data_IF_421561795264
#
_entry.id   IF_421561795264
#
_cell.length_a   1.000
_cell.length_b   1.000
_cell.length_c   1.000
_cell.angle_alpha   90.00
_cell.angle_beta   90.00
_cell.angle_gamma   90.00
#
_symmetry.space_group_name_H-M   'P 1'
#
loop_
_entity.id
_entity.type
_entity.pdbx_description
1 polymer ?
#
# COMPACT_ATOMS: atom_id res chain seq x y z
N UNK A 1 -11.62 -6.37 -23.19
CA UNK A 1 -12.07 -6.31 -22.04
C UNK A 1 -13.18 -7.17 -21.54
N UNK A 2 -14.26 -7.75 -22.37
CA UNK A 2 -14.76 -8.85 -22.51
C UNK A 2 -14.44 -10.53 -21.46
N UNK A 3 -13.68 -10.52 -23.02
CA UNK A 3 -12.76 -11.48 -22.83
C UNK A 3 -11.46 -11.91 -21.91
N UNK A 4 -11.18 -10.73 -20.92
CA UNK A 4 -10.14 -10.77 -19.73
C UNK A 4 -11.73 -11.28 -18.55
N UNK A 5 -13.05 -10.81 -18.53
CA UNK A 5 -13.78 -11.33 -17.55
C UNK A 5 -14.60 -12.43 -17.73
N UNK A 6 -14.35 -13.19 -19.30
CA UNK A 6 -15.02 -14.50 -19.49
C UNK A 6 -13.67 -15.21 -18.62
N UNK A 7 -12.54 -15.29 -18.76
CA UNK A 7 -11.36 -16.00 -18.33
C UNK A 7 -11.28 -15.42 -17.00
N UNK A 8 -11.54 -14.66 -16.40
CA UNK A 8 -11.57 -14.19 -14.48
C UNK A 8 -13.20 -15.03 -13.54
N UNK A 9 -14.00 -15.51 -14.70
CA UNK A 9 -15.43 -15.74 -14.23
C UNK A 9 -14.77 -17.56 -14.08
N UNK A 10 -14.35 -18.06 -15.37
CA UNK A 10 -13.20 -19.65 -15.68
C UNK A 10 -12.56 -19.70 -14.33
N UNK A 11 -11.63 -19.00 -13.81
CA UNK A 11 -10.65 -19.17 -13.08
C UNK A 11 -11.08 -19.05 -11.57
N UNK A 12 -12.56 -18.65 -11.52
CA UNK A 12 -13.14 -18.42 -10.56
C UNK A 12 -13.51 -19.35 -10.74
N UNK A 13 -14.35 -20.20 -11.06
CA UNK A 13 -15.37 -21.67 -10.88
C UNK A 13 -14.35 -22.39 -10.79
N UNK A 14 -12.88 -22.43 -11.44
CA UNK A 14 -12.00 -23.35 -11.29
C UNK A 14 -11.06 -23.47 -9.73
N UNK A 15 -11.10 -21.95 -9.26
CA UNK A 15 -11.32 -22.05 -7.42
C UNK A 15 -12.35 -22.83 -6.60
N UNK A 16 -13.57 -21.98 -6.98
CA UNK A 16 -14.40 -22.56 -6.41
C UNK A 16 -14.15 -24.43 -6.40
N UNK A 17 -14.49 -24.92 -7.27
CA UNK A 17 -13.94 -26.07 -7.22
C UNK A 17 -13.07 -27.00 -6.55
N UNK A 18 -11.85 -25.73 -6.89
CA UNK A 18 -10.59 -26.84 -6.00
C UNK A 18 -10.98 -26.46 -4.74
N UNK A 19 -11.35 -25.68 -4.13
CA UNK A 19 -11.92 -25.41 -3.00
C UNK A 19 -12.98 -26.37 -2.23
N UNK A 20 -13.90 -26.77 -2.76
CA UNK A 20 -14.61 -28.07 -2.71
C UNK A 20 -14.27 -29.68 -2.52
N UNK A 21 -12.46 -29.42 -2.64
CA UNK A 21 -12.28 -30.61 -2.64
C UNK A 21 -11.67 -31.28 -1.54
N UNK A 22 -11.45 -32.61 -0.80
CA UNK A 22 -11.37 -32.14 0.63
C UNK A 22 -9.74 -32.25 0.83
N UNK A 23 -8.83 -32.39 -0.34
CA UNK A 23 -7.24 -32.87 -0.11
C UNK A 23 -6.86 -31.47 -0.06
N UNK A 24 -7.56 -30.01 -0.23
CA UNK A 24 -7.46 -28.58 -0.40
C UNK A 24 -7.60 -28.41 1.39
N UNK A 25 -8.36 -29.00 1.88
CA UNK A 25 -8.57 -28.49 3.53
C UNK A 25 -7.34 -29.22 4.78
N UNK A 26 -6.76 -29.89 4.29
CA UNK A 26 -5.79 -30.33 4.76
C UNK A 26 -4.30 -29.82 4.03
N UNK A 27 -4.39 -28.60 3.46
CA UNK A 27 -2.94 -28.06 3.38
C UNK A 27 -3.49 -26.44 3.28
N UNK A 28 -3.45 -25.85 4.38
CA UNK A 28 -3.57 -24.74 5.08
C UNK A 28 -2.99 -23.53 4.57
N UNK A 29 -1.96 -23.87 3.95
CA UNK A 29 -1.31 -22.72 2.76
C UNK A 29 -2.23 -22.48 1.77
N UNK A 30 -2.41 -23.70 0.91
CA UNK A 30 -3.21 -23.70 -0.64
C UNK A 30 -4.74 -23.16 0.01
N UNK A 31 -5.15 -23.66 0.67
CA UNK A 31 -6.65 -22.73 1.78
C UNK A 31 -6.72 -21.77 1.62
N UNK A 32 -5.58 -20.95 2.03
CA UNK A 32 -5.61 -19.58 2.65
C UNK A 32 -5.61 -18.94 1.07
N UNK A 33 -4.42 -19.45 0.15
CA UNK A 33 -4.22 -19.04 -0.91
C UNK A 33 -5.31 -18.72 -2.03
N UNK A 34 -6.46 -20.00 -1.60
CA UNK A 34 -7.47 -20.00 -2.37
C UNK A 34 -8.84 -18.88 -2.23
N UNK A 35 -9.03 -19.29 -1.38
CA UNK A 35 -9.91 -18.03 0.01
C UNK A 35 -9.26 -16.40 -0.72
N UNK A 36 -8.23 -16.40 -0.49
CA UNK A 36 -7.53 -15.08 -0.52
C UNK A 36 -7.94 -14.37 -2.18
N UNK A 37 -8.00 -15.44 -3.34
CA UNK A 37 -8.05 -14.89 -5.17
C UNK A 37 -9.62 -15.23 -4.96
N UNK A 38 -10.29 -16.02 -4.34
CA UNK A 38 -11.73 -16.31 -4.64
C UNK A 38 -12.39 -14.71 -4.40
N UNK A 39 -12.16 -14.20 -2.86
CA UNK A 39 -12.20 -13.06 -2.25
C UNK A 39 -12.24 -11.86 -2.96
N UNK A 40 -10.89 -11.69 -3.82
CA UNK A 40 -10.37 -10.63 -4.90
C UNK A 40 -10.93 -10.78 -5.91
N UNK A 41 -11.53 -11.83 -6.41
CA UNK A 41 -12.51 -12.20 -7.85
C UNK A 41 -13.79 -12.05 -7.26
N UNK A 42 -14.51 -12.12 -6.05
CA UNK A 42 -15.69 -12.26 -5.89
C UNK A 42 -16.49 -10.73 -6.63
N UNK A 43 -16.26 -9.16 -6.03
CA UNK A 43 -16.62 -8.75 -6.97
C UNK A 43 -16.93 -8.32 -8.15
N UNK A 44 -15.49 -8.70 -8.92
CA UNK A 44 -15.72 -8.78 -10.35
C UNK A 44 -16.83 -9.63 -10.81
N UNK A 45 -16.71 -11.13 -10.65
CA UNK A 45 -17.57 -11.88 -10.89
C UNK A 45 -18.87 -11.39 -10.67
N UNK A 46 -19.40 -11.10 -9.99
CA UNK A 46 -20.59 -10.85 -9.16
C UNK A 46 -21.37 -9.19 -10.48
N UNK A 47 -20.63 -8.30 -10.26
CA UNK A 47 -20.59 -7.32 -11.27
C UNK A 47 -21.01 -7.96 -12.35
N UNK A 48 -20.39 -8.86 -13.07
CA UNK A 48 -20.09 -8.92 -14.70
C UNK A 48 -20.99 -10.43 -14.41
N UNK A 49 -21.47 -10.86 -13.47
CA UNK A 49 -22.84 -12.07 -14.01
C UNK A 49 -23.86 -10.67 -13.91
N UNK A 50 -24.30 -9.53 -13.34
CA UNK A 50 -25.24 -9.07 -13.08
C UNK A 50 -25.03 -7.87 -14.69
N UNK A 51 -23.84 -7.87 -14.80
CA UNK A 51 -24.11 -7.29 -16.11
C UNK A 51 -24.76 -8.02 -17.38
N UNK A 52 -24.21 -8.91 -17.55
CA UNK A 52 -24.82 -10.18 -18.14
C UNK A 52 -26.04 -10.22 -18.49
N UNK A 53 -26.87 -10.38 -17.03
CA UNK A 53 -27.86 -10.58 -17.09
C UNK A 53 -28.67 -9.23 -17.00
N UNK A 54 -28.48 -7.87 -16.92
CA UNK A 54 -29.00 -6.95 -17.93
C UNK A 54 -29.08 -6.62 -18.91
N UNK A 55 -27.95 -7.03 -19.70
CA UNK A 55 -27.96 -7.31 -21.17
C UNK A 55 -28.57 -7.91 -21.75
N UNK A 56 -29.30 -9.39 -21.21
CA UNK A 56 -30.09 -10.19 -21.94
C UNK A 56 -31.64 -9.45 -21.40
N UNK A 57 -31.63 -9.13 -20.06
CA UNK A 57 -33.15 -8.62 -20.08
C UNK A 57 -33.30 -7.06 -21.37
N UNK A 58 -32.00 -6.57 -21.33
CA UNK A 58 -32.55 -5.53 -22.78
C UNK A 58 -32.39 -6.37 -24.02
N UNK A 59 -32.18 -7.56 -24.01
CA UNK A 59 -32.25 -8.36 -25.80
C UNK A 59 -33.67 -8.96 -25.29
N UNK A 60 -34.05 -9.42 -24.39
CA UNK A 60 -34.98 -9.65 -24.25
C UNK A 60 -36.46 -8.88 -24.19
N UNK A 61 -36.10 -7.36 -23.56
CA UNK A 61 -37.08 -6.54 -23.67
C UNK A 61 -37.18 -5.81 -24.77
N UNK A 62 -36.48 -5.71 -25.94
CA UNK A 62 -36.52 -5.51 -27.25
C UNK A 62 -37.11 -6.65 -28.61
N UNK A 63 -36.63 -8.00 -28.51
CA UNK A 63 -37.56 -8.47 -28.51
C UNK A 63 -38.88 -8.50 -28.12
N UNK A 64 -39.43 -8.80 -26.92
CA UNK A 64 -40.99 -8.38 -26.83
C UNK A 64 -41.46 -7.09 -27.29
N UNK A 65 -40.58 -5.91 -27.34
CA UNK A 65 -40.98 -4.63 -28.12
C UNK A 65 -41.76 -4.65 -29.72
N UNK A 66 -40.66 -5.96 -30.47
CA UNK A 66 -41.35 -5.81 -31.70
C UNK A 66 -42.65 -6.82 -31.71
N UNK A 67 -42.82 -7.58 -31.12
CA UNK A 67 -43.99 -8.73 -31.17
C UNK A 67 -45.23 -8.12 -30.43
N UNK A 68 -45.05 -7.17 -29.32
CA UNK A 68 -46.18 -6.46 -28.63
C UNK A 68 -47.15 -5.35 -29.08
N UNK A 69 -48.27 -5.66 -28.84
CA UNK A 69 -49.36 -4.81 -29.46
C UNK A 69 -50.35 -3.70 -28.81
N UNK A 70 -49.62 -4.71 -27.41
CA UNK A 70 -50.84 -3.47 -26.22
C UNK A 70 -49.91 -2.39 -26.07
N UNK A 71 -50.36 -1.14 -26.16
CA UNK A 71 -49.63 0.27 -26.05
C UNK A 71 -49.34 -0.04 -24.42
N UNK A 72 -50.26 -0.03 -23.38
CA UNK A 72 -49.83 0.02 -22.13
C UNK A 72 -48.35 -1.17 -21.95
N UNK A 73 -48.48 -2.19 -22.17
CA UNK A 73 -47.39 -2.97 -22.34
C UNK A 73 -46.18 -2.31 -22.76
N UNK A 74 -46.22 -1.89 -23.84
CA UNK A 74 -45.38 -1.22 -24.54
C UNK A 74 -44.57 -0.24 -23.80
N UNK A 75 -45.39 0.22 -23.09
CA UNK A 75 -44.71 1.48 -21.95
C UNK A 75 -44.19 0.89 -21.20
N UNK A 76 -44.33 -0.23 -20.27
CA UNK A 76 -43.56 -0.76 -19.44
C UNK A 76 -42.18 -1.35 -19.75
N UNK A 77 -42.51 -2.35 -21.08
CA UNK A 77 -41.18 -2.93 -21.34
C UNK A 77 -40.05 -1.66 -22.00
N UNK A 78 -40.94 -0.49 -22.61
CA UNK A 78 -39.35 1.10 -22.70
C UNK A 78 -38.92 1.19 -21.22
N UNK A 79 -39.64 1.44 -19.75
CA UNK A 79 -39.82 1.56 -18.73
C UNK A 79 -38.39 0.42 -18.47
N UNK A 80 -38.46 -0.83 -18.34
CA UNK A 80 -37.57 -1.52 -17.53
C UNK A 80 -36.32 -1.79 -18.95
N UNK A 81 -36.43 -1.54 -20.18
CA UNK A 81 -35.51 -1.29 -21.19
C UNK A 81 -34.41 -0.18 -20.47
N UNK A 82 -35.42 1.28 -20.35
CA UNK A 82 -34.35 1.97 -19.67
C UNK A 82 -33.34 2.29 -18.66
N UNK A 83 -34.55 1.55 -17.70
CA UNK A 83 -33.66 1.07 -16.55
C UNK A 83 -32.65 -0.16 -16.05
N UNK A 84 -32.63 -1.49 -17.06
CA UNK A 84 -31.31 -2.37 -17.85
C UNK A 84 -30.59 -1.79 -18.45
N UNK A 85 -30.94 -0.54 -19.27
CA UNK A 85 -29.61 0.08 -20.32
C UNK A 85 -29.25 1.03 -19.18
N UNK A 86 -29.35 1.94 -18.16
CA UNK A 86 -29.19 2.50 -17.36
C UNK A 86 -28.01 1.37 -16.42
N UNK A 87 -28.31 0.65 -15.70
CA UNK A 87 -27.61 -0.19 -14.98
C UNK A 87 -26.81 -0.78 -16.09
N UNK A 88 -26.76 -0.91 -16.81
CA UNK A 88 -25.73 -2.10 -17.91
C UNK A 88 -24.47 -0.67 -17.94
N UNK A 89 -24.86 0.12 -18.05
CA UNK A 89 -23.82 1.45 -18.05
C UNK A 89 -23.38 1.66 -16.69
N UNK A 90 -23.80 1.73 -15.54
CA UNK A 90 -22.98 1.77 -14.28
C UNK A 90 -22.13 0.68 -14.18
N UNK A 91 -22.72 -0.79 -14.23
CA UNK A 91 -21.88 -1.56 -14.16
C UNK A 91 -21.04 -1.96 -15.16
N UNK A 92 -21.10 -1.52 -16.60
CA UNK A 92 -19.66 -1.44 -17.57
C UNK A 92 -18.47 -0.43 -16.61
N UNK A 93 -19.03 0.49 -16.05
CA UNK A 93 -17.98 1.41 -15.43
C UNK A 93 -17.66 0.91 -14.49
N UNK A 94 -18.28 -0.03 -13.22
CA UNK A 94 -17.67 -0.62 -12.13
C UNK A 94 -16.60 -1.50 -12.55
N UNK A 95 -17.10 -2.46 -13.51
CA UNK A 95 -15.95 -3.41 -14.05
C UNK A 95 -14.95 -2.68 -14.92
N UNK A 96 -14.83 -1.38 -15.20
CA UNK A 96 -13.45 -0.68 -15.39
C UNK A 96 -12.46 -0.61 -14.81
N UNK A 97 -13.18 -0.03 -12.99
CA UNK A 97 -12.33 0.05 -12.24
C UNK A 97 -11.95 -1.30 -11.13
N UNK A 98 -12.97 -1.88 -11.25
CA UNK A 98 -12.56 -3.72 -10.45
C UNK A 98 -11.70 -4.11 -11.60
N UNK A 99 -11.34 -3.73 -12.57
CA UNK A 99 -10.09 -4.72 -13.51
C UNK A 99 -9.09 -3.34 -13.56
N UNK A 100 -9.10 -2.61 -12.83
CA UNK A 100 -7.80 -1.90 -12.48
C UNK A 100 -7.03 -2.70 -11.67
N UNK A 101 -5.41 -2.46 -11.82
CA UNK A 101 -4.13 -3.27 -11.29
C UNK A 101 -4.57 -2.71 -9.56
N UNK A 102 -4.33 -3.72 -8.57
CA UNK A 102 -4.76 -3.71 -7.59
C UNK A 102 -3.36 -2.80 -6.94
N UNK A 103 -2.76 -2.24 -6.00
CA UNK A 103 -1.62 -2.19 -5.33
C UNK A 103 -1.94 -3.38 -4.60
N UNK A 104 -0.77 -4.37 -4.02
CA UNK A 104 -0.22 -5.61 -3.17
C UNK A 104 -0.45 -5.41 -2.24
N UNK A 105 -0.19 -3.70 -1.78
CA UNK A 105 -0.32 -2.88 -0.79
C UNK A 105 -1.42 -2.53 0.00
N UNK A 106 -2.06 -2.15 -0.54
CA UNK A 106 -3.88 -1.91 -0.37
C UNK A 106 -4.26 -2.74 0.64
N UNK A 107 -3.90 -3.57 1.11
CA UNK A 107 -5.01 -4.17 2.05
C UNK A 107 -4.03 -3.94 3.59
N UNK A 108 -3.05 -3.82 3.28
CA UNK A 108 -1.57 -3.46 4.55
C UNK A 108 -1.94 -2.91 5.58
N UNK A 109 -1.52 -2.94 6.52
CA UNK A 109 -1.58 -1.47 7.67
C UNK A 109 -0.71 -0.76 7.02
N UNK A 110 -0.81 0.59 7.95
CA UNK A 110 0.08 2.25 7.31
C UNK A 110 1.21 2.22 8.42
N UNK A 111 2.17 2.78 7.97
CA UNK A 111 2.51 3.58 9.20
C UNK A 111 3.07 5.10 8.12
N UNK A 112 2.48 5.98 9.04
CA UNK A 112 2.18 7.45 9.03
C UNK A 112 3.21 8.03 9.61
N UNK A 113 4.30 8.87 9.03
CA UNK A 113 5.49 9.91 9.42
C UNK A 113 4.80 11.23 9.21
N UNK A 114 4.54 12.00 10.03
CA UNK A 114 4.37 13.63 10.42
C UNK A 114 6.03 14.20 10.70
N UNK A 115 6.50 14.62 9.79
CA UNK A 115 7.71 15.93 10.08
C UNK A 115 7.34 17.49 9.79
N UNK A 116 7.95 18.11 10.90
CA UNK A 116 7.52 19.61 10.74
C UNK A 116 8.61 20.28 9.31
N UNK A 117 8.27 20.99 9.03
CA UNK A 117 9.34 21.38 7.56
C UNK A 117 9.63 22.83 7.95
N UNK A 118 9.15 23.71 6.84
CA UNK A 118 9.52 24.81 7.23
C UNK A 118 8.64 25.62 7.70
N UNK A 119 8.94 26.91 9.07
CA UNK A 119 8.00 27.36 9.93
C UNK A 119 8.32 27.72 11.50
N UNK A 120 9.34 26.40 12.16
CA UNK A 120 9.53 26.52 13.28
C UNK A 120 8.64 25.72 14.30
N UNK A 121 8.58 26.20 14.88
CA UNK A 121 7.68 25.92 16.44
C UNK A 121 6.54 25.76 15.67
N UNK A 122 5.75 26.94 15.05
CA UNK A 122 4.56 26.86 14.18
C UNK A 122 4.64 25.61 13.25
N UNK A 123 5.05 24.99 12.52
CA UNK A 123 4.99 23.91 11.86
C UNK A 123 5.05 22.48 12.41
N UNK A 124 5.40 22.70 14.20
CA UNK A 124 5.56 21.50 14.88
C UNK A 124 4.48 21.58 15.50
N UNK A 125 3.45 22.75 15.99
CA UNK A 125 1.90 23.28 16.76
C UNK A 125 1.19 22.10 15.13
N UNK A 126 1.42 22.73 14.36
CA UNK A 126 0.64 22.16 12.64
C UNK A 126 0.70 20.76 12.70
N UNK A 127 1.71 20.28 12.81
CA UNK A 127 2.17 18.66 12.44
C UNK A 127 1.36 17.83 13.87
N UNK A 128 1.23 18.53 15.18
CA UNK A 128 0.38 18.31 16.16
C UNK A 128 -0.78 17.88 16.14
N UNK A 129 -0.95 18.97 14.90
CA UNK A 129 -3.08 18.97 14.97
C UNK A 129 -2.85 17.94 14.06
N UNK A 130 -2.18 17.53 12.74
CA UNK A 130 -2.51 16.87 11.42
C UNK A 130 -2.41 15.44 12.05
N UNK A 131 -1.43 15.40 13.37
CA UNK A 131 -1.67 13.98 13.86
C UNK A 131 -2.96 13.26 14.11
N UNK A 132 -3.71 14.69 15.13
CA UNK A 132 -4.94 14.81 15.54
C UNK A 132 -5.78 14.16 14.70
N UNK A 133 -6.18 15.31 13.62
CA UNK A 133 -6.43 14.84 12.23
C UNK A 133 -6.74 13.21 12.02
N UNK A 134 -5.76 12.99 11.68
CA UNK A 134 -5.50 11.55 11.69
C UNK A 134 -6.25 10.54 12.80
N UNK A 135 -5.60 10.73 13.75
CA UNK A 135 -6.21 9.78 14.90
C UNK A 135 -7.66 10.14 14.94
N UNK A 136 -8.41 10.99 14.88
CA UNK A 136 -9.67 11.11 14.72
C UNK A 136 -10.34 10.31 13.67
N UNK A 137 -9.68 10.66 12.53
CA UNK A 137 -10.47 9.72 10.98
C UNK A 137 -10.19 8.52 11.39
N UNK A 138 -9.11 7.84 11.66
CA UNK A 138 -8.99 6.33 11.76
C UNK A 138 -10.09 5.75 13.00
N UNK A 139 -10.39 6.69 14.29
CA UNK A 139 -11.05 6.70 15.00
C UNK A 139 -13.07 6.42 14.49
N UNK A 140 -13.08 7.44 13.37
CA UNK A 140 -14.30 7.25 13.19
C UNK A 140 -14.04 5.62 11.83
N UNK A 141 -13.33 5.34 11.84
CA UNK A 141 -13.37 4.52 10.72
C UNK A 141 -13.04 2.92 11.59
N UNK A 142 -13.09 3.02 13.17
CA UNK A 142 -12.82 2.24 13.88
C UNK A 142 -11.84 0.74 14.10
N UNK A 143 -10.27 2.13 12.92
CA UNK A 143 -9.11 1.60 12.99
C UNK A 143 -8.41 1.86 14.65
N UNK A 144 -7.11 0.65 14.82
CA UNK A 144 -6.26 1.26 15.64
C UNK A 144 -5.23 2.23 15.39
N UNK A 145 -5.18 2.90 16.30
CA UNK A 145 -3.52 4.07 16.26
C UNK A 145 -2.75 3.70 17.06
N UNK A 146 -1.12 3.13 16.81
CA UNK A 146 -0.34 2.75 17.48
C UNK A 146 1.13 4.25 18.03
N UNK A 147 0.95 5.15 18.02
CA UNK A 147 2.23 5.94 17.95
C UNK A 147 3.84 5.02 18.57
N UNK A 148 4.33 5.31 17.22
CA UNK A 148 5.82 4.13 17.49
C UNK A 148 6.32 5.18 18.55
N UNK A 149 6.59 6.75 17.59
CA UNK A 149 7.61 7.68 17.96
C UNK A 149 7.30 8.82 17.57
N UNK A 150 7.58 9.77 18.80
CA UNK A 150 7.04 11.33 19.08
C UNK A 150 8.57 11.75 19.65
N UNK A 151 8.39 13.22 18.48
CA UNK A 151 9.75 14.28 19.22
C UNK A 151 8.48 15.58 19.43
N UNK A 152 8.16 15.72 20.75
CA UNK A 152 7.88 16.71 21.10
C UNK A 152 8.52 17.76 21.51
N UNK A 153 8.05 19.24 21.31
CA UNK A 153 8.33 20.33 21.67
C UNK A 153 7.80 20.84 22.77
N UNK A 154 8.11 21.44 23.44
CA UNK A 154 7.86 21.90 24.77
C UNK A 154 6.58 22.86 24.92
N UNK A 155 6.13 23.25 23.46
CA UNK A 155 4.26 23.99 23.19
C UNK A 155 3.40 23.10 23.22
N UNK A 156 3.71 22.14 23.04
CA UNK A 156 2.45 20.84 22.56
C UNK A 156 2.31 20.67 21.02
N UNK A 157 3.41 21.09 20.54
CA UNK A 157 4.13 20.82 18.71
C UNK A 157 4.85 19.71 18.85
N UNK A 158 4.80 18.82 18.19
CA UNK A 158 5.53 18.09 17.60
C UNK A 158 6.74 17.65 16.30
N UNK A 159 8.06 17.42 16.36
CA UNK A 159 8.59 17.92 15.50
C UNK A 159 8.86 16.82 14.28
N UNK A 160 8.44 15.69 14.74
CA UNK A 160 8.57 14.17 14.09
C UNK A 160 7.24 13.97 15.10
N UNK A 161 6.68 12.76 14.11
CA UNK A 161 5.43 11.94 14.87
C UNK A 161 5.53 10.60 13.95
N UNK A 162 5.96 9.30 14.20
CA UNK A 162 5.65 8.12 13.60
C UNK A 162 4.27 7.42 14.45
N UNK A 163 3.42 6.86 13.54
CA UNK A 163 2.47 5.77 14.25
C UNK A 163 1.96 4.88 13.61
N UNK A 164 1.12 3.64 13.51
CA UNK A 164 1.00 2.82 12.87
C UNK A 164 -0.44 2.73 12.93
N UNK A 165 -1.31 2.84 11.90
CA UNK A 165 -2.92 2.58 11.54
C UNK A 165 -2.84 0.98 11.10
N UNK A 166 -3.82 0.63 12.15
CA UNK A 166 -3.99 -0.85 11.95
C UNK A 166 -5.53 -0.87 11.08
N UNK A 167 -5.80 -1.35 10.09
CA UNK A 167 -6.89 -1.60 9.83
C UNK A 167 -7.44 -2.17 7.95
N UNK A 168 -8.62 -2.81 8.27
CA UNK A 168 -8.74 -2.98 6.58
C UNK A 168 -8.67 -1.86 5.90
N UNK A 169 -7.64 -2.03 4.69
CA UNK A 169 -7.60 -0.83 3.18
C UNK A 169 -7.07 0.09 4.07
N UNK A 170 -6.44 0.53 5.30
CA UNK A 170 -6.01 1.69 5.53
C UNK A 170 -5.00 1.88 4.48
N UNK A 171 -4.23 1.35 4.23
CA UNK A 171 -3.13 1.85 3.67
C UNK A 171 -3.39 2.43 2.08
N UNK A 172 -4.31 1.61 1.29
CA UNK A 172 -5.26 2.19 0.17
C UNK A 172 -6.27 3.48 0.09
N UNK A 173 -6.34 3.96 0.83
CA UNK A 173 -6.91 5.10 1.78
C UNK A 173 -5.85 6.10 2.13
N UNK A 174 -5.32 6.24 3.18
CA UNK A 174 -3.85 7.03 3.16
C UNK A 174 -3.10 6.86 2.48
N UNK A 175 -2.34 6.18 1.58
CA UNK A 175 -1.25 6.56 0.85
C UNK A 175 -1.59 7.95 -0.18
N UNK A 176 -2.63 8.45 -0.26
CA UNK A 176 -3.10 9.74 -0.85
C UNK A 176 -2.77 11.08 0.06
N UNK A 177 -2.61 10.54 0.75
CA UNK A 177 -2.08 11.98 2.15
C UNK A 177 -0.47 12.36 1.95
N UNK A 178 0.07 11.18 1.22
CA UNK A 178 1.49 11.44 0.87
C UNK A 178 1.79 12.88 0.67
N UNK A 179 2.70 13.87 1.33
CA UNK A 179 3.57 14.50 0.59
C UNK A 179 3.73 15.95 1.64
N UNK A 180 3.53 17.05 1.02
CA UNK A 180 3.73 18.40 1.72
C UNK A 180 2.40 19.28 2.17
N UNK A 181 1.90 19.52 3.18
CA UNK A 181 0.93 19.99 3.50
C UNK A 181 1.35 21.20 3.95
N UNK A 182 0.64 22.58 3.86
CA UNK A 182 0.92 24.04 3.84
C UNK A 182 -0.26 24.76 4.82
N UNK A 183 0.27 25.23 5.94
CA UNK A 183 -0.79 25.95 6.59
C UNK A 183 -0.50 27.83 6.43
N UNK A 184 -1.83 28.15 5.89
CA UNK A 184 -1.24 29.36 6.17
C UNK A 184 -2.81 29.93 7.62
N UNK A 185 -2.27 30.69 8.57
CA UNK A 185 -2.63 31.19 9.37
C UNK A 185 -1.56 32.48 10.32
N UNK A 186 -2.25 33.24 11.39
CA UNK A 186 -1.41 33.52 12.09
C UNK A 186 -1.00 32.79 13.09
N UNK A 187 0.25 32.18 13.30
CA UNK A 187 0.94 31.90 14.72
C UNK A 187 0.32 31.95 15.77
N UNK A 188 0.13 31.20 16.81
CA UNK A 188 -0.01 31.31 18.36
C UNK A 188 1.66 32.34 18.85
N UNK A 189 2.32 31.82 18.49
CA UNK A 189 3.54 32.42 18.69
C UNK A 189 4.06 33.69 17.93
N UNK A 190 2.85 34.42 17.06
CA UNK A 190 3.09 36.00 16.63
C UNK A 190 2.20 36.81 17.31
N UNK A 191 2.88 37.51 17.90
CA UNK A 191 2.61 39.02 18.39
C UNK A 191 2.17 40.02 17.81
N UNK A 192 2.72 40.31 16.48
CA UNK A 192 2.22 40.90 15.42
C UNK A 192 0.78 40.87 14.44
N UNK A 193 0.26 39.96 14.68
CA UNK A 193 -0.67 39.76 13.97
C UNK A 193 -0.83 39.36 12.38
N UNK A 194 0.06 38.95 11.82
CA UNK A 194 0.92 38.77 10.84
C UNK A 194 0.48 37.57 10.08
N UNK A 195 -0.17 36.54 8.89
CA UNK A 195 -0.34 35.57 8.34
C UNK A 195 1.18 34.98 7.85
N UNK A 196 1.21 34.12 8.68
CA UNK A 196 2.50 33.13 8.01
C UNK A 196 2.42 31.98 7.32
N UNK A 197 3.04 31.40 6.79
CA UNK A 197 3.13 29.92 5.88
C UNK A 197 4.17 29.10 6.59
N UNK A 198 3.68 27.97 6.86
CA UNK A 198 4.35 26.81 7.04
C UNK A 198 4.03 25.31 6.48
N UNK A 199 5.15 24.94 6.56
CA UNK A 199 4.80 23.24 6.09
C UNK A 199 4.76 22.12 7.01
N UNK A 200 4.55 21.10 6.82
CA UNK A 200 4.75 19.77 6.99
C UNK A 200 4.77 18.68 6.26
N UNK A 201 5.62 17.83 5.86
CA UNK A 201 5.81 16.60 5.05
C UNK A 201 5.31 15.58 5.93
N UNK A 202 4.61 15.14 5.27
CA UNK A 202 3.63 13.77 5.58
C UNK A 202 3.99 12.39 4.57
N UNK A 203 4.98 11.32 5.18
CA UNK A 203 5.18 10.09 4.48
C UNK A 203 4.07 8.91 4.88
N UNK A 204 4.00 7.94 3.71
CA UNK A 204 2.77 7.31 4.10
C UNK A 204 3.49 5.76 3.41
N UNK A 205 3.46 5.09 4.51
CA UNK A 205 4.17 3.83 4.09
C UNK A 205 3.76 2.57 4.35
N UNK A 206 3.40 1.38 3.53
CA UNK A 206 2.58 0.32 3.62
C UNK A 206 3.88 -0.39 5.28
N UNK A 207 3.23 -1.12 5.57
CA UNK A 207 3.73 -2.10 7.13
C UNK A 207 4.69 -3.13 6.26
N UNK A 208 5.65 -3.20 6.62
CA UNK A 208 6.77 -4.33 6.25
C UNK A 208 6.30 -5.34 7.06
N UNK A 209 6.65 -6.84 6.36
CA UNK A 209 6.57 -7.46 7.09
C UNK A 209 7.94 -8.24 7.60
N UNK A 210 8.25 -8.19 8.90
CA UNK A 210 9.27 -7.89 9.61
C UNK A 210 10.29 -9.73 9.31
N UNK A 211 9.44 -10.77 9.06
CA UNK A 211 9.69 -12.02 8.25
C UNK A 211 11.09 -11.67 7.23
N UNK A 212 12.50 -11.64 7.81
CA UNK A 212 13.48 -12.33 6.62
C UNK A 212 13.80 -13.82 6.58
N UNK A 213 13.28 -14.43 6.20
CA UNK A 213 13.30 -16.01 6.34
C UNK A 213 14.89 -16.31 4.77
N UNK A 214 15.63 -16.60 5.17
CA UNK A 214 17.04 -16.54 4.17
C UNK A 214 17.26 -18.03 4.56
N UNK A 215 16.65 -18.30 2.98
CA UNK A 215 16.63 -19.91 2.21
C UNK A 215 18.24 -19.55 1.56
N UNK A 216 19.58 -20.42 2.09
CA UNK A 216 20.48 -20.81 1.40
C UNK A 216 20.24 -21.98 0.90
N UNK A 217 20.46 -22.33 -0.74
CA UNK A 217 20.35 -23.15 -1.30
C UNK A 217 21.51 -23.82 -1.43
N UNK A 218 21.92 -25.03 -1.65
CA UNK A 218 23.15 -25.69 -1.93
C UNK A 218 23.46 -25.18 -3.14
N UNK A 219 22.97 -25.36 -4.00
CA UNK A 219 23.32 -24.70 -5.77
C UNK A 219 23.52 -23.54 -5.91
N UNK A 220 23.55 -22.72 -4.99
CA UNK A 220 24.26 -21.38 -4.77
C UNK A 220 25.45 -20.73 -4.00
N UNK A 221 26.18 -22.28 -3.69
CA UNK A 221 27.06 -21.57 -2.24
C UNK A 221 28.10 -22.36 -3.01
N UNK A 222 29.40 -22.17 -3.34
CA UNK A 222 30.66 -23.18 -3.26
C UNK A 222 31.59 -23.21 -2.19
N UNK A 223 31.63 -24.22 -1.58
CA UNK A 223 32.47 -24.83 -0.33
C UNK A 223 33.85 -25.33 -0.76
N UNK A 224 35.11 -24.63 -0.84
CA UNK A 224 36.32 -24.77 -0.46
C UNK A 224 36.89 -25.24 0.98
N UNK A 225 37.41 -25.92 0.92
CA UNK A 225 38.16 -26.46 2.48
C UNK A 225 39.90 -26.31 2.22
N UNK A 226 40.49 -26.07 3.36
CA UNK A 226 41.64 -25.54 3.19
C UNK A 226 42.47 -25.62 4.89
N UNK A 227 43.81 -25.66 4.22
CA UNK A 227 44.17 -25.50 5.38
C UNK A 227 44.32 -24.30 6.64
N UNK A 228 44.15 -24.23 7.47
CA UNK A 228 44.18 -23.07 8.60
C UNK A 228 45.63 -22.02 7.82
N UNK A 229 45.62 -20.88 8.16
CA UNK A 229 46.89 -20.46 8.39
C UNK A 229 47.05 -19.42 9.96
N UNK A 230 48.18 -19.69 10.30
CA UNK A 230 48.47 -19.02 11.33
C UNK A 230 49.43 -20.01 12.05
N UNK A 231 50.10 -19.16 13.44
CA UNK A 231 51.05 -20.05 14.24
C UNK A 231 50.31 -21.42 14.55
N UNK A 232 51.00 -22.58 14.49
CA UNK A 232 50.46 -23.54 14.71
C UNK A 232 51.34 -24.54 14.92
N UNK A 233 51.07 -26.03 15.05
CA UNK A 233 51.65 -27.58 15.72
C UNK A 233 50.64 -27.98 14.66
N UNK A 234 51.39 -29.24 14.52
CA UNK A 234 51.34 -30.52 13.34
C UNK A 234 49.34 -30.42 12.75
N UNK A 235 48.59 -29.73 13.77
CA UNK A 235 47.16 -29.65 13.45
C UNK A 235 46.72 -28.71 12.57
N UNK A 236 47.66 -27.31 12.22
CA UNK A 236 47.20 -26.24 11.89
C UNK A 236 48.13 -26.76 10.27
N UNK A 237 49.12 -27.42 10.39
CA UNK A 237 49.62 -27.09 9.51
C UNK A 237 49.50 -28.97 7.77
N UNK A 238 48.94 -29.64 8.92
CA UNK A 238 48.55 -31.51 7.98
C UNK A 238 46.85 -31.35 8.13
N UNK A 239 46.15 -30.49 8.39
CA UNK A 239 44.73 -31.05 9.01
C UNK A 239 43.79 -29.86 8.00
N UNK A 240 43.03 -30.32 6.30
CA UNK A 240 42.21 -28.82 5.93
C UNK A 240 40.84 -28.70 6.77
N UNK A 241 41.12 -27.74 7.83
CA UNK A 241 39.97 -27.41 8.71
C UNK A 241 39.37 -26.45 8.69
N UNK A 242 40.21 -25.54 7.60
CA UNK A 242 39.82 -24.43 7.40
C UNK A 242 38.64 -24.42 6.32
N UNK A 243 37.66 -23.87 6.05
CA UNK A 243 36.26 -23.65 5.35
C UNK A 243 36.37 -22.09 4.81
N UNK A 244 35.83 -21.69 3.30
CA UNK A 244 35.48 -21.01 2.63
C UNK A 244 34.15 -21.10 1.93
N UNK A 245 33.36 -20.35 2.68
CA UNK A 245 32.03 -20.22 1.67
C UNK A 245 32.04 -18.75 0.61
N UNK A 246 31.47 -19.38 -0.77
CA UNK A 246 31.39 -18.57 -1.54
C UNK A 246 29.89 -18.44 -2.37
N UNK A 247 28.97 -17.95 -1.42
CA UNK A 247 27.53 -17.44 -2.24
C UNK A 247 27.45 -16.36 -3.88
N UNK A 248 27.19 -17.42 -4.76
CA UNK A 248 27.06 -16.93 -6.00
C UNK A 248 26.28 -15.90 -6.16
N UNK A 249 25.33 -15.62 -5.61
CA UNK A 249 24.37 -14.43 -6.70
C UNK A 249 24.26 -13.30 -6.06
N UNK A 250 25.49 -13.17 -4.43
CA UNK A 250 25.62 -11.99 -4.34
C UNK A 250 27.57 -12.10 -3.87
N UNK A 251 27.83 -13.11 -4.60
CA UNK A 251 29.19 -12.97 -4.31
C UNK A 251 30.13 -12.33 -3.01
N UNK A 252 29.59 -12.61 -1.85
CA UNK A 252 29.61 -12.81 -0.28
C UNK A 252 30.53 -14.05 -0.15
N UNK A 253 31.98 -13.62 0.32
CA UNK A 253 32.89 -14.78 0.32
C UNK A 253 32.73 -14.47 2.18
N UNK A 254 33.25 -15.89 3.00
CA UNK A 254 32.98 -15.88 4.17
C UNK A 254 33.44 -17.32 4.75
N UNK A 255 35.00 -16.79 5.51
CA UNK A 255 36.24 -17.78 5.80
C UNK A 255 36.00 -17.76 7.42
N UNK A 256 36.37 -19.19 8.12
CA UNK A 256 36.04 -19.95 9.07
C UNK A 256 37.55 -20.85 9.54
N UNK A 257 38.19 -20.44 10.14
CA UNK A 257 39.05 -21.49 10.74
C UNK A 257 39.38 -21.34 12.12
N UNK A 258 38.34 -20.77 13.44
CA UNK A 258 38.63 -20.96 14.21
C UNK A 258 38.73 -22.39 15.21
N UNK A 259 38.07 -23.44 14.69
CA UNK A 259 37.65 -24.40 15.42
C UNK A 259 38.70 -25.39 14.57
N UNK A 260 39.06 -26.74 15.60
CA UNK A 260 39.96 -27.86 14.75
C UNK A 260 39.35 -28.62 14.25
N UNK A 261 37.69 -28.85 14.10
CA UNK A 261 37.10 -29.75 13.06
C UNK A 261 36.37 -28.91 11.64
N UNK A 262 37.03 -29.16 10.62
CA UNK A 262 36.39 -28.94 9.71
C UNK A 262 34.80 -28.50 9.49
N UNK A 263 34.30 -29.84 10.17
CA UNK A 263 32.51 -29.27 10.39
C UNK A 263 31.92 -28.18 11.34
N UNK A 264 32.67 -28.34 12.25
CA UNK A 264 32.69 -26.74 13.34
C UNK A 264 32.76 -25.36 12.39
N UNK A 265 33.66 -25.87 11.86
CA UNK A 265 34.05 -24.57 10.69
C UNK A 265 32.83 -24.20 9.72
N UNK A 266 32.51 -25.39 8.88
CA UNK A 266 31.31 -25.40 8.58
C UNK A 266 30.66 -24.64 8.33
N UNK A 267 29.54 -25.17 10.07
CA UNK A 267 28.63 -24.39 10.43
C UNK A 267 28.72 -23.30 11.22
N UNK A 268 30.40 -22.99 11.23
CA UNK A 268 30.05 -21.05 11.84
C UNK A 268 30.18 -20.44 10.71
N UNK A 269 31.25 -21.29 9.41
CA UNK A 269 30.70 -20.03 8.10
C UNK A 269 29.39 -20.05 7.31
N UNK A 270 28.74 -21.22 7.54
CA UNK A 270 27.10 -20.96 7.29
C UNK A 270 26.56 -20.33 7.75
N UNK A 271 26.19 -19.99 9.23
CA UNK A 271 26.02 -19.06 10.07
C UNK A 271 26.73 -17.57 10.18
N UNK A 272 27.75 -17.13 9.90
CA UNK A 272 28.45 -16.19 9.33
C UNK A 272 27.53 -15.40 8.04
N UNK A 273 27.75 -16.82 7.30
CA UNK A 273 27.00 -16.34 6.19
C UNK A 273 25.14 -16.19 5.81
N UNK A 274 24.68 -16.70 6.79
CA UNK A 274 23.03 -16.35 6.84
C UNK A 274 23.64 -15.20 7.60
N UNK A 275 23.97 -14.36 8.66
CA UNK A 275 23.89 -13.11 9.21
C UNK A 275 24.19 -12.21 7.95
N UNK A 276 25.43 -12.60 7.52
CA UNK A 276 25.73 -11.33 6.05
C UNK A 276 24.63 -11.19 5.40
N UNK A 277 24.09 -11.89 5.31
CA UNK A 277 23.07 -12.28 4.00
C UNK A 277 21.46 -11.04 4.40
N UNK A 278 21.55 -11.67 5.73
CA UNK A 278 20.42 -11.16 6.78
C UNK A 278 20.75 -9.64 6.71
N UNK A 279 21.86 -9.00 6.62
CA UNK A 279 22.43 -7.77 7.29
C UNK A 279 22.20 -6.64 5.54
N UNK A 280 22.57 -7.58 4.93
CA UNK A 280 22.29 -7.29 3.20
C UNK A 280 20.83 -6.87 3.00
N UNK A 281 20.19 -7.66 3.08
CA UNK A 281 18.95 -7.66 2.67
C UNK A 281 17.99 -6.65 3.66
N UNK A 282 18.45 -6.42 4.80
CA UNK A 282 17.82 -5.55 5.71
C UNK A 282 18.10 -4.10 5.14
N UNK A 283 19.15 -3.84 5.08
CA UNK A 283 20.19 -2.85 3.97
C UNK A 283 19.53 -2.94 3.02
N UNK A 284 19.34 -3.31 1.98
CA UNK A 284 18.61 -2.95 0.52
C UNK A 284 17.03 -2.70 1.00
N UNK A 285 16.49 -3.50 1.87
CA UNK A 285 14.85 -2.52 2.55
C UNK A 285 15.01 -1.99 3.55
N UNK A 286 15.84 -1.05 3.98
CA UNK A 286 16.10 0.30 4.49
C UNK A 286 16.45 1.20 3.34
N UNK A 287 17.10 0.99 2.78
CA UNK A 287 17.40 1.83 1.86
C UNK A 287 16.09 2.02 0.73
N UNK A 288 15.61 0.94 -0.04
CA UNK A 288 14.08 1.09 -0.67
C UNK A 288 12.75 2.10 -0.25
N UNK A 289 13.08 1.95 1.55
CA UNK A 289 11.83 2.43 2.04
C UNK A 289 12.00 4.07 2.01
N UNK A 290 13.80 4.38 2.63
CA UNK A 290 14.46 5.17 2.40
C UNK A 290 14.13 6.56 1.35
N UNK A 291 14.30 5.69 -0.01
CA UNK A 291 13.92 6.30 -1.29
C UNK A 291 12.57 6.43 -1.81
N UNK A 292 11.90 5.22 -0.97
CA UNK A 292 10.08 5.56 -0.99
C UNK A 292 9.92 6.87 -0.74
N UNK A 293 10.30 7.32 1.05
CA UNK A 293 10.03 8.27 1.31
C UNK A 293 10.64 9.59 0.89
N UNK A 294 11.80 9.45 0.48
CA UNK A 294 12.38 10.49 -0.22
C UNK A 294 11.43 11.04 -1.44
N UNK A 295 10.87 10.19 -2.42
CA UNK A 295 10.29 10.28 -3.43
C UNK A 295 8.51 10.88 -3.04
N UNK A 296 8.52 10.20 -1.49
CA UNK A 296 6.82 10.93 -1.54
C UNK A 296 6.69 12.80 -1.26
N UNK A 297 8.50 12.56 -0.12
CA UNK A 297 8.36 14.21 0.33
C UNK A 297 8.76 15.21 -0.36
N UNK A 298 10.04 14.95 -1.09
CA UNK A 298 10.83 15.35 -2.01
C UNK A 298 11.40 16.56 -1.46
N UNK A 299 12.16 18.18 -1.70
CA UNK A 299 12.43 19.02 -0.53
C UNK A 299 11.86 19.40 1.18
N UNK A 300 10.72 19.35 0.56
CA UNK A 300 9.52 19.53 2.26
C UNK A 300 9.16 21.29 1.80
N UNK A 301 9.86 21.69 0.14
CA UNK A 301 9.87 23.38 0.18
C UNK A 301 8.09 23.45 0.08
N UNK A 302 7.86 25.01 0.50
CA UNK A 302 6.19 25.61 0.24
C UNK A 302 5.79 25.32 -0.98
N UNK A 303 6.82 25.36 -2.16
CA UNK A 303 6.18 25.28 -3.60
C UNK A 303 5.56 23.75 -3.80
N UNK A 304 6.50 22.72 -3.21
CA UNK A 304 5.83 21.09 -3.41
C UNK A 304 4.88 20.73 -2.90
N UNK A 305 4.08 21.49 -2.08
CA UNK A 305 2.73 21.56 -1.51
C UNK A 305 1.29 20.71 -2.30
N UNK A 306 1.16 19.63 -1.41
CA UNK A 306 -0.08 19.00 -2.57
C UNK A 306 -1.16 19.78 -1.88
N UNK A 307 -1.48 20.44 -0.88
CA UNK A 307 -2.39 20.22 0.12
C UNK A 307 -2.49 22.18 1.24
N UNK A 308 -3.17 22.77 1.14
CA UNK A 308 -3.25 24.06 1.74
C UNK A 308 -4.32 24.25 2.60
N UNK A 309 -4.14 24.08 3.76
CA UNK A 309 -5.21 24.78 5.12
C UNK A 309 -5.17 26.14 5.12
N UNK A 310 -6.29 26.51 4.83
CA UNK A 310 -5.76 28.51 4.75
C UNK A 310 -7.34 28.93 5.97
N UNK A 311 -6.64 28.66 7.19
CA UNK A 311 -7.44 29.02 8.33
C UNK A 311 -8.29 30.79 7.91
N UNK A 312 -7.33 31.78 8.13
CA UNK A 312 -8.51 33.03 7.84
C UNK A 312 -9.53 32.99 6.57
N UNK A 313 -9.34 32.04 5.58
CA UNK A 313 -10.52 31.41 4.71
C UNK A 313 -11.58 30.16 5.36
N UNK A 314 -11.03 29.78 6.59
CA UNK A 314 -11.58 28.25 6.17
C UNK A 314 -11.83 27.33 5.36
N UNK A 315 -11.05 27.34 4.69
CA UNK A 315 -10.70 26.75 3.28
C UNK A 315 -9.49 25.57 3.42
N UNK A 316 -9.88 24.98 2.78
CA UNK A 316 -9.04 23.45 2.41
C UNK A 316 -9.04 23.24 1.05
N UNK A 317 -7.64 23.45 0.34
CA UNK A 317 -7.47 23.20 -1.04
C UNK A 317 -6.73 21.93 -1.79
N UNK A 318 -6.89 21.03 -2.20
CA UNK A 318 -6.15 19.71 -2.85
C UNK A 318 -5.40 20.37 -4.29
N UNK A 319 -4.18 20.35 -4.42
CA UNK A 319 -4.02 21.02 -5.51
C UNK A 319 -3.58 20.28 -6.59
N UNK A 320 -3.16 18.88 -6.23
CA UNK A 320 -3.58 17.78 -7.50
C UNK A 320 -4.75 17.74 -8.29
N UNK A 321 -5.90 17.79 -7.34
CA UNK A 321 -6.83 17.44 -8.50
C UNK A 321 -7.63 19.02 -8.63
N UNK A 322 -7.31 19.82 -7.55
CA UNK A 322 -7.89 21.61 -7.77
C UNK A 322 -9.26 20.99 -6.58
N UNK A 323 -9.31 20.59 -5.83
CA UNK A 323 -10.63 21.07 -5.08
C UNK A 323 -10.38 21.66 -3.90
N UNK A 324 -11.19 22.46 -3.81
CA UNK A 324 -11.38 23.34 -2.44
C UNK A 324 -12.91 22.86 -2.04
N UNK A 325 -12.73 22.74 -0.48
CA UNK A 325 -13.51 22.48 0.35
C UNK A 325 -13.80 23.68 1.72
N UNK A 326 -14.78 24.29 2.09
CA UNK A 326 -14.93 25.04 3.06
C UNK A 326 -15.51 24.90 4.26
N UNK A 327 -14.48 23.76 4.57
CA UNK A 327 -15.14 22.99 5.82
C UNK A 327 -13.92 22.99 6.81
N UNK A 328 -12.88 23.74 7.29
CA UNK A 328 -11.43 23.57 7.69
C UNK A 328 -11.56 22.99 8.78
N UNK A 329 -12.53 23.38 9.78
CA UNK A 329 -13.04 23.39 10.83
C UNK A 329 -12.97 21.28 11.51
N UNK A 330 -13.89 21.46 10.56
CA UNK A 330 -14.52 19.84 9.81
C UNK A 330 -13.08 18.60 9.54
N UNK A 331 -12.47 19.59 8.55
CA UNK A 331 -11.25 18.50 8.31
C UNK A 331 -10.41 18.50 9.51
N UNK A 332 -10.00 19.74 10.32
CA UNK A 332 -8.88 19.30 11.06
C UNK A 332 -9.74 18.75 12.35
N UNK A 333 -10.79 18.01 12.19
CA UNK A 333 -11.53 17.28 13.24
C UNK A 333 -11.51 15.93 13.22
N UNK A 334 -10.93 15.20 11.28
CA UNK A 334 -10.91 14.08 11.13
C UNK A 334 -12.12 13.68 9.93
N UNK A 335 -12.80 14.60 9.12
CA UNK A 335 -14.02 14.36 8.04
C UNK A 335 -13.01 14.91 6.78
N UNK A 336 -12.09 14.31 6.83
CA UNK A 336 -10.91 14.17 5.40
C UNK A 336 -11.31 12.94 4.35
N UNK A 337 -12.65 12.29 4.32
CA UNK A 337 -13.41 11.54 3.29
C UNK A 337 -13.61 12.33 2.27
N UNK A 338 -13.78 12.68 2.08
CA UNK A 338 -14.51 14.11 0.71
C UNK A 338 -13.44 13.78 -0.58
N UNK A 339 -12.47 14.36 0.74
CA UNK A 339 -10.49 14.56 0.18
C UNK A 339 -10.20 13.78 -0.68
N UNK A 340 -10.24 12.09 0.28
CA UNK A 340 -9.19 10.90 -0.19
C UNK A 340 -10.60 10.56 -1.36
N UNK A 341 -11.97 10.59 -0.84
CA UNK A 341 -12.42 10.07 -2.23
C UNK A 341 -12.47 10.73 -3.43
N UNK A 342 -12.22 11.97 -3.54
CA UNK A 342 -11.63 12.53 -4.95
C UNK A 342 -10.31 12.32 -5.42
N UNK A 343 -9.70 12.12 -4.22
CA UNK A 343 -8.36 11.84 -5.14
C UNK A 343 -8.11 10.26 -5.37
N UNK A 344 -9.17 9.36 -4.90
CA UNK A 344 -8.93 8.28 -5.57
C UNK A 344 -10.02 7.99 -6.58
N UNK A 345 -11.12 8.68 -7.23
CA UNK A 345 -11.73 9.07 -8.33
C UNK A 345 -10.47 9.58 -8.91
N UNK A 346 -10.21 10.47 -8.72
CA UNK A 346 -8.78 11.24 -10.08
C UNK A 346 -7.42 9.68 -10.46
N UNK A 347 -7.12 9.14 -9.26
CA UNK A 347 -6.13 8.39 -9.43
C UNK A 347 -6.84 7.29 -10.53
N UNK A 348 -7.90 6.49 -10.40
CA UNK A 348 -8.65 5.78 -11.01
C UNK A 348 -8.72 6.20 -12.30
N UNK A 349 -9.48 7.21 -12.21
CA UNK A 349 -9.20 7.83 -13.89
C UNK A 349 -8.62 8.01 -14.82
N UNK A 350 -7.05 8.75 -13.87
CA UNK A 350 -5.74 8.43 -14.44
C UNK A 350 -5.28 6.88 -15.17
N UNK A 351 -5.04 6.27 -14.16
CA UNK A 351 -5.32 4.59 -14.25
C UNK A 351 -6.03 4.29 -15.95
N UNK A 352 -7.74 4.41 -16.11
CA UNK A 352 -8.30 4.04 -16.91
C UNK A 352 -7.81 4.47 -18.04
N UNK A 353 -7.21 6.01 -18.33
CA UNK A 353 -6.93 6.71 -18.90
C UNK A 353 -5.59 5.85 -19.74
N UNK A 354 -4.25 5.34 -18.87
CA UNK A 354 -3.64 4.77 -19.44
C UNK A 354 -3.89 3.29 -20.12
N UNK A 355 -4.65 2.30 -19.51
CA UNK A 355 -5.28 1.54 -20.00
C UNK A 355 -5.73 1.79 -21.42
N UNK A 356 -6.75 3.02 -21.69
CA UNK A 356 -7.06 2.83 -23.12
C UNK A 356 -6.55 3.32 -24.35
N UNK A 357 -5.15 3.83 -23.82
CA UNK A 357 -4.18 3.92 -24.58
C UNK A 357 -3.07 2.34 -25.18
N UNK A 358 -3.60 2.31 -24.81
CA UNK A 358 -2.62 0.30 -24.88
C UNK A 358 -3.21 -1.14 -25.31
#
# INVERSE_FOLDING_TARGET
MFDKLEDLLRKFEEIMNELSEPSVADNQERFRALMKEQSDLTPIVDAYKEYKKCNQDIEDSLSMLESESDDDMREMLKEELAVSKKRAEELERELKILLLPKDPNDEKNVIVEVRAGAGGDEAALFAAEIYRMYVHYAEGRRWKVETMEAEEIGIGGMKSVTFMVTGQGAYSVLKYESGVHRVQRVPETESGGRIHTSTISVAVMPEVDEDIDIVIEDKDIRIDVMRASGNGGQCVNTTDSAVRLTHYPTGIVVYSQTEKSQIQNKAKAFALLKAKLYDMEQQQRHDAEAEMRRSQIGTGDRSEKIRTYNFPQGRVTDHRINLTIYKLDKVMNGDIQEILDACIAADQAAKLLKMGEN
#
